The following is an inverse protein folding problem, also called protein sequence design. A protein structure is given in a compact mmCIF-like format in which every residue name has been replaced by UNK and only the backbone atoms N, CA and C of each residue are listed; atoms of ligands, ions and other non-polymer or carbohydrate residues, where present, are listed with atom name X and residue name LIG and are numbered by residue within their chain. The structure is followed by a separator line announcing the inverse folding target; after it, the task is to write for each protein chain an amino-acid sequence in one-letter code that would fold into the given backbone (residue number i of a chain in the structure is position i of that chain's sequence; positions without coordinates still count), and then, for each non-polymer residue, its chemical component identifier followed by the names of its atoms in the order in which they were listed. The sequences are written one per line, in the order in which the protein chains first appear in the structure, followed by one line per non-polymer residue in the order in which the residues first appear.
data_IF_863249481234
#
_entry.id   IF_863249481234
#
_cell.length_a   1.000
_cell.length_b   1.000
_cell.length_c   1.000
_cell.angle_alpha   90.00
_cell.angle_beta   90.00
_cell.angle_gamma   90.00
#
_symmetry.space_group_name_H-M   'P 1'
#
loop_
_entity.id
_entity.type
_entity.pdbx_description
1 polymer ?
#
# COMPACT_ATOMS: atom_id res chain seq x y z
N UNK A 1 11.44 8.74 -10.13
CA UNK A 1 12.24 7.74 -9.61
C UNK A 1 11.05 7.18 -8.77
N UNK A 2 10.35 6.30 -8.51
CA UNK A 2 9.72 5.61 -8.40
C UNK A 2 9.80 4.55 -7.04
N UNK A 3 8.37 4.38 -5.60
CA UNK A 3 8.64 3.42 -5.07
C UNK A 3 7.76 1.80 -5.43
N UNK A 4 8.40 1.00 -4.78
CA UNK A 4 8.31 -0.55 -5.15
C UNK A 4 8.03 -1.10 -3.79
N UNK A 5 6.81 -1.34 -4.02
CA UNK A 5 5.73 -2.29 -2.91
C UNK A 5 5.72 -3.89 -3.84
N UNK A 6 6.15 -4.82 -2.71
CA UNK A 6 6.49 -6.22 -3.40
C UNK A 6 5.00 -6.86 -2.38
N UNK A 7 3.96 -7.32 -2.94
CA UNK A 7 2.94 -8.16 -2.74
C UNK A 7 3.06 -9.57 -1.52
N UNK A 8 4.40 -10.17 -1.73
CA UNK A 8 4.38 -10.93 -0.83
C UNK A 8 5.52 -10.94 -0.13
N UNK A 9 5.91 -9.84 0.44
CA UNK A 9 6.79 -9.79 1.26
C UNK A 9 6.54 -8.58 2.23
N UNK A 10 5.87 -7.37 1.31
CA UNK A 10 5.34 -6.09 2.30
C UNK A 10 6.87 -5.26 2.23
N UNK A 11 7.99 -5.77 1.21
CA UNK A 11 9.19 -4.89 1.13
C UNK A 11 8.82 -3.85 0.24
N UNK A 12 9.08 -2.15 0.76
CA UNK A 12 9.10 -1.40 -0.17
C UNK A 12 10.41 -0.67 -0.18
N UNK A 13 10.69 -0.52 -1.53
CA UNK A 13 12.05 0.17 -2.34
C UNK A 13 11.99 1.64 -3.09
N UNK A 14 13.49 1.80 -3.00
CA UNK A 14 13.69 3.10 -3.68
C UNK A 14 14.60 2.45 -4.25
N UNK A 15 14.88 3.56 -5.38
CA UNK A 15 16.38 3.14 -6.15
C UNK A 15 17.13 1.58 -5.99
N UNK A 16 16.21 0.57 -5.88
CA UNK A 16 16.82 -0.76 -5.63
C UNK A 16 17.24 -0.99 -4.24
N UNK A 17 16.76 -0.28 -3.21
CA UNK A 17 16.98 -0.35 -1.97
C UNK A 17 15.63 -0.06 -0.77
N UNK A 18 15.83 -1.25 -0.23
CA UNK A 18 14.56 -1.64 0.77
C UNK A 18 14.79 -0.58 2.10
N UNK A 19 13.76 0.03 1.88
CA UNK A 19 13.46 1.12 2.82
C UNK A 19 12.53 0.71 4.54
N UNK A 20 11.61 0.16 3.87
CA UNK A 20 10.84 -1.05 4.91
C UNK A 20 10.11 -1.88 4.08
N UNK A 21 9.39 -2.45 5.57
CA UNK A 21 8.65 -3.74 5.16
C UNK A 21 7.39 -3.37 5.93
N UNK A 22 5.87 -3.45 5.21
CA UNK A 22 4.91 -3.47 5.48
C UNK A 22 3.96 -4.63 5.51
N UNK A 23 2.26 -4.24 5.17
CA UNK A 23 1.59 -5.64 4.75
C UNK A 23 0.10 -4.97 3.90
N UNK A 24 -0.41 -5.80 2.96
CA UNK A 24 -1.54 -5.75 2.26
C UNK A 24 -2.56 -6.74 1.92
N UNK A 25 -3.37 -6.79 2.67
CA UNK A 25 -4.50 -7.90 2.56
C UNK A 25 -4.96 -8.19 4.10
N UNK A 26 -5.65 -8.97 4.28
CA UNK A 26 -6.15 -9.37 5.38
C UNK A 26 -6.46 -11.11 5.26
N UNK A 27 -6.52 -11.78 6.30
CA UNK A 27 -6.76 -13.35 6.54
C UNK A 27 -6.22 -13.93 5.22
N UNK A 28 -6.86 -14.68 4.53
CA UNK A 28 -6.26 -15.60 3.32
C UNK A 28 -5.89 -14.59 2.48
N UNK A 29 -6.04 -13.26 2.31
CA UNK A 29 -5.29 -12.00 1.34
C UNK A 29 -4.36 -11.76 1.81
N UNK A 30 -3.53 -11.52 2.95
CA UNK A 30 -2.51 -11.14 3.73
C UNK A 30 -1.32 -11.28 2.86
N UNK A 31 -0.50 -10.30 2.26
CA UNK A 31 0.59 -10.56 1.39
C UNK A 31 0.30 -12.00 0.60
N UNK A 32 -0.43 -12.04 -0.05
CA UNK A 32 -0.94 -12.66 -1.26
C UNK A 32 -1.60 -12.58 -2.47
N UNK A 33 -0.78 -12.19 -3.32
CA UNK A 33 -0.91 -12.25 -5.02
C UNK A 33 -2.12 -12.48 -5.58
N UNK A 34 -2.13 -14.03 -4.91
CA UNK A 34 -3.38 -14.79 -5.66
C UNK A 34 -4.88 -14.51 -5.21
N UNK A 35 -5.14 -13.65 -4.13
CA UNK A 35 -6.11 -13.70 -3.57
C UNK A 35 -6.40 -11.11 -4.17
N UNK A 36 -5.51 -10.89 -5.12
CA UNK A 36 -5.50 -9.71 -5.41
C UNK A 36 -7.19 -8.94 -5.70
N UNK A 37 -7.48 -10.29 -6.28
CA UNK A 37 -9.25 -9.83 -7.23
C UNK A 37 -10.05 -10.26 -6.18
N UNK A 38 -9.59 -9.87 -4.83
CA UNK A 38 -10.79 -10.17 -4.20
C UNK A 38 -10.88 -8.90 -2.89
N UNK A 39 -12.37 -8.44 -3.26
CA UNK A 39 -12.48 -7.12 -2.38
C UNK A 39 -12.11 -7.28 -1.05
N UNK A 40 -11.77 -6.28 -0.18
CA UNK A 40 -12.31 -6.51 1.16
C UNK A 40 -11.04 -7.83 1.66
N UNK A 41 -10.18 -8.57 1.42
CA UNK A 41 -9.31 -9.20 1.54
C UNK A 41 -8.11 -9.44 1.07
N UNK A 42 -7.72 -9.60 -0.17
CA UNK A 42 -6.79 -9.46 -1.24
C UNK A 42 -6.16 -8.17 -1.09
N UNK A 43 -4.44 -8.28 -1.48
CA UNK A 43 -3.67 -6.83 -0.94
C UNK A 43 -3.89 -6.22 -2.01
N UNK A 44 -3.29 -5.16 -2.06
CA UNK A 44 -3.44 -3.67 -3.25
C UNK A 44 -2.98 -4.39 -4.70
N UNK A 45 -4.05 -4.36 -5.61
CA UNK A 45 -3.44 -5.30 -6.85
C UNK A 45 -2.09 -4.81 -7.51
N UNK A 46 -1.89 -5.37 -8.30
CA UNK A 46 -0.35 -5.13 -9.39
C UNK A 46 -0.90 -4.27 -9.96
N UNK A 47 -0.01 -3.25 -10.23
CA UNK A 47 0.34 -1.86 -10.83
C UNK A 47 0.80 -0.84 -10.59
N UNK A 48 0.80 0.36 -11.23
CA UNK A 48 0.76 1.45 -10.90
C UNK A 48 -0.10 2.75 -10.67
N UNK A 49 0.37 3.09 -8.96
CA UNK A 49 -0.53 4.23 -8.54
C UNK A 49 0.32 5.81 -8.51
N UNK A 50 -0.61 7.04 -8.56
CA UNK A 50 -0.45 8.02 -7.91
C UNK A 50 -0.59 8.20 -6.32
N UNK A 51 0.46 8.60 -6.07
CA UNK A 51 0.75 8.70 -4.65
C UNK A 51 0.40 10.67 -4.11
N UNK A 52 -1.01 10.42 -3.54
CA UNK A 52 -1.62 11.46 -3.13
C UNK A 52 -1.07 12.60 -2.20
N UNK A 53 -1.47 13.51 -1.63
CA UNK A 53 -1.01 14.05 -0.53
C UNK A 53 -1.26 13.46 0.84
N UNK A 54 -1.10 13.51 2.06
CA UNK A 54 -0.88 12.77 3.41
C UNK A 54 -2.10 13.81 3.88
N UNK A 55 -2.82 13.29 4.39
CA UNK A 55 -4.07 13.73 5.46
C UNK A 55 -4.35 12.88 6.25
N UNK A 56 -5.23 13.45 7.12
CA UNK A 56 -5.87 12.63 8.25
C UNK A 56 -7.20 12.03 7.92
N UNK A 57 -7.52 10.49 8.21
CA UNK A 57 -8.12 10.13 7.57
C UNK A 57 -9.17 9.77 8.99
N UNK A 58 -10.59 9.76 8.61
CA UNK A 58 -11.16 9.08 9.99
C UNK A 58 -10.90 7.76 10.54
N UNK A 59 -10.85 7.19 9.76
CA UNK A 59 -10.43 5.87 10.70
C UNK A 59 -9.05 5.36 10.35
N UNK A 60 -8.18 5.33 9.35
CA UNK A 60 -7.32 5.05 9.33
C UNK A 60 -5.98 6.33 10.43
N UNK A 61 -6.23 7.58 10.84
CA UNK A 61 -5.70 8.19 11.30
C UNK A 61 -4.81 9.37 10.70
N UNK A 62 -3.37 9.75 11.01
CA UNK A 62 -2.70 10.61 10.43
C UNK A 62 -1.56 10.00 9.34
N UNK A 63 -1.39 10.91 8.50
CA UNK A 63 -0.59 10.84 7.45
C UNK A 63 -1.05 9.48 6.49
N UNK A 64 -1.79 9.50 6.40
CA UNK A 64 -2.59 8.71 5.05
C UNK A 64 -2.54 9.17 3.85
N UNK A 65 -2.07 8.12 2.72
CA UNK A 65 -1.94 8.74 1.32
C UNK A 65 -3.08 8.27 0.35
N UNK A 66 -3.71 8.83 -0.20
CA UNK A 66 -4.96 8.13 -1.56
C UNK A 66 -3.43 7.67 -2.79
N UNK A 67 -3.85 6.41 -2.60
CA UNK A 67 -3.24 5.55 -3.94
C UNK A 67 -4.50 5.92 -5.03
N UNK A 68 -4.33 5.95 -6.55
CA UNK A 68 -4.96 6.21 -7.50
C UNK A 68 -4.23 5.36 -8.45
N UNK A 69 -4.82 4.78 -9.37
CA UNK A 69 -4.64 3.80 -9.85
C UNK A 69 -3.84 4.80 -11.47
N UNK A 70 -3.37 4.62 -12.13
CA UNK A 70 -2.99 4.97 -13.57
C UNK A 70 -3.64 4.27 -14.40
N UNK A 71 -3.39 4.73 -15.64
CA UNK A 71 -4.31 4.07 -16.39
C UNK A 71 -3.43 2.65 -17.03
N UNK A 72 -4.38 1.73 -17.36
CA UNK A 72 -3.44 0.59 -17.52
C UNK A 72 -3.53 -0.57 -16.55
N UNK A 73 -3.27 -0.04 -15.17
CA UNK A 73 -3.59 -0.88 -13.76
C UNK A 73 -5.12 -1.67 -13.91
N UNK A 74 -5.03 -3.11 -13.78
CA UNK A 74 -6.29 -3.48 -13.28
C UNK A 74 -6.41 -3.61 -11.94
N UNK A 75 -7.34 -3.01 -11.24
CA UNK A 75 -8.09 -2.95 -9.92
C UNK A 75 -8.93 -4.20 -9.70
N UNK A 76 -9.29 -5.08 -10.83
CA UNK A 76 -10.63 -6.11 -10.54
C UNK A 76 -11.77 -5.18 -10.57
N UNK A 77 -12.12 -3.83 -10.75
CA UNK A 77 -13.26 -3.68 -10.04
C UNK A 77 -13.06 -2.62 -8.35
N UNK A 78 -11.56 -3.07 -7.52
CA UNK A 78 -11.79 -2.60 -6.53
C UNK A 78 -11.11 -1.18 -6.40
N UNK A 79 -11.54 -0.34 -5.12
CA UNK A 79 -11.19 1.04 -4.98
C UNK A 79 -10.75 1.26 -3.75
N UNK A 80 -10.60 2.81 -3.31
CA UNK A 80 -10.58 3.23 -2.20
C UNK A 80 -8.99 3.00 -1.41
N UNK A 81 -8.09 2.93 -2.59
CA UNK A 81 -6.64 1.73 -1.72
C UNK A 81 -6.29 3.63 -1.30
N UNK A 82 -5.34 3.17 -0.18
CA UNK A 82 -4.31 4.39 0.48
C UNK A 82 -3.15 3.30 1.41
N UNK A 83 -1.99 4.50 1.60
CA UNK A 83 -1.02 3.52 2.26
C UNK A 83 -1.54 4.33 3.76
N UNK A 84 -1.55 3.60 4.69
CA UNK A 84 -1.66 4.33 6.38
C UNK A 84 -1.06 3.64 7.37
N UNK A 85 -1.21 3.73 8.41
CA UNK A 85 -0.57 3.07 9.75
C UNK A 85 -1.25 1.49 9.69
N UNK A 86 -0.90 0.93 10.66
CA UNK A 86 -1.53 -0.34 11.66
C UNK A 86 -2.25 0.27 12.47
N UNK A 87 -2.95 -0.69 12.82
CA UNK A 87 -4.05 -0.45 14.15
C UNK A 87 -3.56 -0.43 15.50
N UNK A 88 -3.94 -0.76 16.57
CA UNK A 88 -3.27 -0.42 17.61
C UNK A 88 -3.04 -2.26 18.10
N UNK A 89 -3.79 -2.72 17.45
CA UNK A 89 -3.48 -4.05 17.89
C UNK A 89 -2.21 -4.70 17.29
N UNK A 90 -1.60 -4.09 15.97
CA UNK A 90 -0.92 -4.24 15.12
C UNK A 90 -0.13 -5.69 15.06
N UNK A 91 -1.88 -6.64 14.54
CA UNK A 91 -1.86 -8.51 14.34
C UNK A 91 -1.91 -8.34 12.75
N UNK A 92 -1.65 -7.37 12.07
CA UNK A 92 -2.64 -7.38 10.77
C UNK A 92 -3.62 -7.53 9.96
N UNK A 93 -4.43 -7.02 10.64
CA UNK A 93 -5.63 -6.47 10.61
C UNK A 93 -5.95 -5.44 10.21
N UNK A 94 -5.13 -3.82 9.79
CA UNK A 94 -6.23 -3.37 9.68
C UNK A 94 -6.05 -2.77 7.70
N UNK A 95 -5.50 -4.26 7.09
CA UNK A 95 -5.42 -3.47 5.80
C UNK A 95 -7.07 -4.66 5.41
N UNK A 96 -7.81 -3.68 4.33
CA UNK A 96 -8.67 -4.36 3.60
C UNK A 96 -8.67 -4.18 1.92
N UNK A 97 -6.88 -4.02 1.96
CA UNK A 97 -6.28 -3.64 0.48
C UNK A 97 -5.76 -2.49 0.48
N UNK A 98 -5.43 -1.86 1.77
CA UNK A 98 -4.53 -0.70 1.42
C UNK A 98 -3.16 -1.33 1.75
N UNK A 99 -2.05 -0.84 1.72
CA UNK A 99 -0.47 -0.39 2.19
C UNK A 99 -0.39 0.07 3.45
N UNK A 100 -0.43 -0.82 4.42
CA UNK A 100 0.12 -0.79 5.75
C UNK A 100 1.70 -0.28 6.22
N UNK A 101 2.63 0.72 6.10
CA UNK A 101 3.63 1.34 6.68
C UNK A 101 4.12 2.06 7.88
N UNK A 102 4.98 1.56 8.41
CA UNK A 102 5.76 2.20 9.61
C UNK A 102 5.28 3.67 9.53
N UNK A 103 5.41 4.77 10.56
CA UNK A 103 4.95 6.14 10.43
C UNK A 103 6.06 6.61 9.73
N UNK A 104 7.36 6.15 10.30
CA UNK A 104 8.61 6.76 9.22
C UNK A 104 8.88 6.80 8.34
N UNK A 105 8.29 5.61 7.67
CA UNK A 105 8.08 5.61 6.16
C UNK A 105 7.15 6.20 5.73
N UNK A 106 6.32 6.34 6.11
CA UNK A 106 4.66 7.11 5.93
C UNK A 106 5.06 8.50 5.32
N UNK A 107 5.71 9.09 6.68
CA UNK A 107 6.57 10.64 6.47
C UNK A 107 7.65 10.45 5.31
N UNK A 108 8.58 9.68 5.28
CA UNK A 108 9.86 10.12 4.35
C UNK A 108 8.85 9.79 2.73
N UNK A 109 7.90 9.20 2.31
CA UNK A 109 6.63 8.99 1.21
C UNK A 109 6.21 10.14 1.25
N UNK A 110 5.96 11.19 1.93
CA UNK A 110 5.33 12.24 2.09
C UNK A 110 6.21 13.49 1.70
N UNK A 111 7.45 13.29 2.21
CA UNK A 111 8.68 14.52 2.02
C UNK A 111 9.29 14.02 0.90
N UNK A 112 8.77 13.23 -0.15
CA UNK A 112 9.42 12.74 -1.50
C UNK A 112 8.66 13.67 -2.39
N UNK A 113 9.66 13.61 -3.12
CA UNK A 113 8.96 14.16 -4.89
C UNK A 113 8.54 13.14 -5.11
N UNK A 114 9.21 12.01 -5.55
CA UNK A 114 8.27 10.73 -5.60
C UNK A 114 7.22 10.47 -5.14
N UNK A 115 6.16 10.43 -6.05
CA UNK A 115 5.07 10.17 -6.28
C UNK A 115 3.97 8.97 -7.08
N UNK A 116 4.88 8.38 -7.18
CA UNK A 116 4.69 6.79 -8.30
C UNK A 116 4.89 6.12 -6.91
N UNK A 117 4.14 4.86 -7.34
CA UNK A 117 4.45 3.68 -6.44
C UNK A 117 3.66 2.24 -7.47
N UNK A 118 5.00 1.49 -7.39
CA UNK A 118 4.57 0.20 -8.24
C UNK A 118 4.77 -0.68 -7.31
N UNK A 119 3.26 -1.62 -7.60
CA UNK A 119 3.06 -2.62 -6.74
C UNK A 119 3.78 -3.33 -7.76
N UNK A 120 4.49 -4.64 -7.61
CA UNK A 120 4.76 -5.83 -7.89
C UNK A 120 4.38 -7.09 -7.08
N UNK A 121 4.32 -8.59 -7.81
CA UNK A 121 3.78 -9.32 -6.83
C UNK A 121 5.06 -10.26 -5.66
N UNK A 122 6.35 -9.81 -6.45
CA UNK A 122 7.54 -9.84 -5.38
C UNK A 122 8.71 -11.04 -5.93
#
# INVERSE_FOLDING_TARGET
MTWVYEQTSGKLSQNDEVVGVGYSGIADGLDNPAEQNIADVGPIPVGTYDIGPAFTHPQCGPVAMRLTPQVGTNTFGRDGFLIHGDNTDMNHTASHGCVILPRIIRAAIDASDDRVLEVVAG
#
